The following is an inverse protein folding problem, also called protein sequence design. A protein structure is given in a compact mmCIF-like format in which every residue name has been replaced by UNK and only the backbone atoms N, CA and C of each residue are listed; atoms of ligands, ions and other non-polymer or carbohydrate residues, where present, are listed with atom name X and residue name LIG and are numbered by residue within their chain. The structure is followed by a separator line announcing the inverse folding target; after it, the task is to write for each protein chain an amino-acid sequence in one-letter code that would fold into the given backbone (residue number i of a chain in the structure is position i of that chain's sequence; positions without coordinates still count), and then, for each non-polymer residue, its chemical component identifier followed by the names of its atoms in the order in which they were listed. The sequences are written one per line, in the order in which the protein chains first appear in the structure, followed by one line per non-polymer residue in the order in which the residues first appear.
data_IF_140914436239
#
_entry.id   IF_140914436239
#
_cell.length_a   1.000
_cell.length_b   1.000
_cell.length_c   1.000
_cell.angle_alpha   90.00
_cell.angle_beta   90.00
_cell.angle_gamma   90.00
#
_symmetry.space_group_name_H-M   'P 1'
#
loop_
_entity.id
_entity.type
_entity.pdbx_description
1 polymer ?
#
# COMPACT_ATOMS: atom_id res chain seq x y z
N UNK A 1 -11.42 -84.53 -12.63
CA UNK A 1 -11.05 -85.16 -12.31
C UNK A 1 -10.07 -84.77 -11.33
N UNK A 2 -10.39 -85.08 -10.29
CA UNK A 2 -9.78 -85.75 -8.79
C UNK A 2 -9.11 -84.54 -7.77
N UNK A 3 -9.69 -83.84 -7.10
CA UNK A 3 -9.29 -84.59 -5.72
C UNK A 3 -8.10 -84.05 -4.96
N UNK A 4 -7.93 -83.61 -4.19
CA UNK A 4 -7.82 -83.69 -2.86
C UNK A 4 -7.60 -82.24 -1.88
N UNK A 5 -8.44 -81.68 -0.72
CA UNK A 5 -8.20 -81.94 0.37
C UNK A 5 -6.43 -82.46 1.26
N UNK A 6 -6.71 -81.39 2.37
CA UNK A 6 -5.91 -81.27 2.96
C UNK A 6 -6.35 -80.24 4.78
N UNK A 7 -7.28 -80.66 5.24
CA UNK A 7 -7.03 -80.31 6.45
C UNK A 7 -6.17 -80.20 7.13
N UNK A 8 -5.47 -79.26 8.27
CA UNK A 8 -5.39 -79.22 9.72
C UNK A 8 -4.76 -77.81 10.41
N UNK A 9 -5.56 -76.98 11.26
CA UNK A 9 -5.74 -77.76 12.56
C UNK A 9 -4.51 -77.04 13.50
N UNK A 10 -5.20 -75.99 14.23
CA UNK A 10 -4.59 -75.78 15.06
C UNK A 10 -3.77 -74.28 16.03
N UNK A 11 -4.86 -73.92 16.62
CA UNK A 11 -4.89 -73.35 18.29
C UNK A 11 -4.80 -71.61 17.84
N UNK A 12 -5.72 -71.37 18.61
CA UNK A 12 -5.82 -70.30 19.42
C UNK A 12 -4.11 -69.80 20.29
N UNK A 13 -3.66 -68.75 20.93
CA UNK A 13 -3.38 -68.37 21.52
C UNK A 13 -3.47 -66.50 21.35
N UNK A 14 -4.12 -66.04 22.62
CA UNK A 14 -4.56 -64.93 23.23
C UNK A 14 -3.36 -64.39 23.56
N UNK A 15 -2.98 -62.95 23.68
CA UNK A 15 -2.34 -62.07 24.51
C UNK A 15 -1.92 -61.07 23.83
N UNK A 16 -2.54 -59.40 24.16
CA UNK A 16 -1.19 -58.70 23.84
C UNK A 16 -1.87 -57.14 23.61
N UNK A 17 -2.69 -56.59 24.81
CA UNK A 17 -3.65 -55.28 24.17
C UNK A 17 -2.49 -54.42 25.12
N UNK A 18 -1.85 -53.94 23.43
CA UNK A 18 -1.08 -52.47 23.81
C UNK A 18 -1.83 -51.23 24.01
N UNK A 19 -1.95 -50.40 24.61
CA UNK A 19 -2.67 -49.25 24.47
C UNK A 19 -1.35 -48.30 24.07
N UNK A 20 -2.38 -47.80 22.91
CA UNK A 20 -1.76 -47.04 21.72
C UNK A 20 -2.05 -45.63 22.95
N UNK A 21 -1.23 -44.99 23.51
CA UNK A 21 -0.55 -43.79 23.72
C UNK A 21 -1.07 -43.11 22.89
N UNK A 22 -1.71 -42.62 22.25
CA UNK A 22 -2.09 -41.04 21.70
C UNK A 22 -1.63 -40.01 22.32
N UNK A 23 -0.17 -39.57 21.72
CA UNK A 23 0.63 -38.57 22.61
C UNK A 23 -0.12 -37.34 21.25
N UNK A 24 -0.89 -36.84 21.87
CA UNK A 24 -1.93 -35.17 21.35
C UNK A 24 -0.58 -34.36 21.08
N UNK A 25 0.22 -34.11 20.45
CA UNK A 25 1.01 -32.91 20.20
C UNK A 25 0.34 -31.93 20.13
N UNK A 26 0.06 -30.96 20.69
CA UNK A 26 -0.62 -29.32 20.84
C UNK A 26 0.32 -28.85 20.23
N UNK A 27 0.24 -28.67 19.05
CA UNK A 27 1.49 -27.67 18.13
C UNK A 27 0.58 -26.58 18.77
N UNK A 28 1.24 -25.61 19.67
CA UNK A 28 0.98 -24.43 20.07
C UNK A 28 1.26 -23.50 18.82
N UNK A 29 0.34 -22.77 18.13
CA UNK A 29 0.72 -21.84 17.22
C UNK A 29 1.25 -20.22 17.72
N UNK A 30 2.58 -20.37 18.45
CA UNK A 30 2.62 -18.89 18.94
C UNK A 30 2.34 -17.81 17.63
N UNK A 31 1.47 -17.66 17.76
CA UNK A 31 1.29 -16.48 16.82
C UNK A 31 2.16 -15.33 16.70
N UNK A 32 3.43 -15.36 16.56
CA UNK A 32 4.41 -13.98 16.40
C UNK A 32 3.92 -12.79 16.17
N UNK A 33 3.43 -12.19 17.64
CA UNK A 33 3.05 -10.82 16.81
C UNK A 33 4.19 -10.11 17.13
N UNK A 34 5.12 -10.00 16.22
CA UNK A 34 6.16 -9.30 15.78
C UNK A 34 5.64 -7.59 15.40
N UNK A 35 6.38 -6.86 15.87
CA UNK A 35 6.41 -5.20 16.07
C UNK A 35 5.72 -5.09 14.19
N UNK A 36 4.49 -4.59 14.29
CA UNK A 36 4.26 -4.35 13.15
C UNK A 36 4.50 -3.05 12.54
N UNK A 37 4.99 -3.78 11.41
CA UNK A 37 6.08 -2.91 10.30
C UNK A 37 4.61 -1.77 9.89
N UNK A 38 5.12 -0.26 10.24
CA UNK A 38 4.48 0.73 9.70
C UNK A 38 3.90 0.39 8.45
N UNK A 39 3.25 0.32 8.23
CA UNK A 39 2.39 0.17 6.60
C UNK A 39 1.38 1.54 6.02
N UNK A 40 1.38 1.98 5.19
CA UNK A 40 0.88 3.26 4.46
C UNK A 40 -0.91 1.91 4.03
N UNK A 41 -1.63 3.03 4.16
CA UNK A 41 -3.39 2.24 4.09
C UNK A 41 -3.00 2.66 2.64
N UNK A 42 -3.48 2.29 1.44
CA UNK A 42 -3.80 1.71 0.10
C UNK A 42 -2.55 3.31 -0.33
N UNK A 43 -1.48 2.17 -0.47
CA UNK A 43 -0.16 2.13 -0.91
C UNK A 43 0.32 1.65 -2.50
N UNK A 44 1.01 1.92 -3.53
CA UNK A 44 1.27 1.40 -4.84
C UNK A 44 2.62 0.76 -4.47
N UNK A 45 2.94 -0.55 -5.84
CA UNK A 45 4.28 -0.90 -5.54
C UNK A 45 4.79 -0.30 -6.54
N UNK A 46 4.92 1.22 -7.05
CA UNK A 46 5.37 1.99 -7.92
C UNK A 46 4.82 3.51 -7.47
N UNK A 47 5.79 4.37 -8.32
CA UNK A 47 5.08 5.99 -8.45
C UNK A 47 4.46 5.90 -9.85
N UNK A 48 4.40 4.88 -10.72
CA UNK A 48 3.63 4.80 -12.35
C UNK A 48 2.44 3.63 -11.83
N UNK A 49 2.27 2.88 -11.01
CA UNK A 49 1.06 2.34 -10.18
C UNK A 49 -0.19 3.51 -9.55
N UNK A 50 0.42 4.17 -8.65
CA UNK A 50 0.41 5.60 -8.06
C UNK A 50 -0.09 6.87 -9.10
N UNK A 51 0.37 7.05 -10.12
CA UNK A 51 0.03 7.67 -10.98
C UNK A 51 -1.62 7.62 -11.70
N UNK A 52 -1.23 6.08 -12.30
CA UNK A 52 -2.17 5.46 -12.61
C UNK A 52 -3.43 5.72 -12.18
N UNK A 53 -3.47 5.09 -10.93
CA UNK A 53 -4.63 5.10 -9.96
C UNK A 53 -5.08 6.48 -9.70
N UNK A 54 -4.63 7.36 -9.86
CA UNK A 54 -4.43 9.41 -9.55
C UNK A 54 -5.49 9.67 -10.83
N UNK A 55 -4.98 9.06 -11.99
CA UNK A 55 -5.43 9.79 -13.49
C UNK A 55 -6.80 8.79 -13.42
N UNK A 56 -6.92 7.36 -13.33
CA UNK A 56 -8.45 6.70 -13.01
C UNK A 56 -9.20 7.78 -12.24
N UNK A 57 -8.74 7.52 -11.04
CA UNK A 57 -10.05 8.91 -10.28
C UNK A 57 -10.32 9.79 -10.83
N UNK A 58 -9.33 10.68 -11.58
CA UNK A 58 -9.94 11.94 -12.05
C UNK A 58 -10.35 11.65 -13.24
N UNK A 59 -10.85 10.55 -14.29
CA UNK A 59 -11.35 10.24 -14.91
C UNK A 59 -12.85 10.54 -14.65
N UNK A 60 -12.66 9.55 -13.74
CA UNK A 60 -13.93 9.32 -12.68
C UNK A 60 -14.60 10.44 -12.19
N UNK A 61 -14.02 11.42 -11.93
CA UNK A 61 -14.03 12.50 -10.78
C UNK A 61 -14.89 11.95 -9.33
N UNK A 62 -13.91 10.58 -8.89
CA UNK A 62 -13.75 10.05 -7.40
C UNK A 62 -13.14 10.81 -6.59
N UNK A 63 -13.45 12.40 -6.41
CA UNK A 63 -12.72 12.78 -5.42
C UNK A 63 -12.90 12.09 -4.02
N UNK A 64 -13.61 10.71 -3.65
CA UNK A 64 -12.76 10.28 -2.41
C UNK A 64 -11.96 9.07 -2.81
N UNK A 65 -11.92 8.41 -3.74
CA UNK A 65 -10.45 8.27 -4.37
C UNK A 65 -9.24 8.51 -4.37
N UNK A 66 -9.36 10.21 -4.58
CA UNK A 66 -7.98 11.05 -4.51
C UNK A 66 -7.42 11.15 -3.47
N UNK A 67 -8.73 11.60 -2.22
CA UNK A 67 -8.08 12.34 -0.97
C UNK A 67 -7.79 10.82 -0.33
N UNK A 68 -8.52 9.30 -0.48
CA UNK A 68 -7.41 8.26 -0.12
C UNK A 68 -5.82 7.57 0.05
N UNK A 69 -5.78 8.35 -1.21
CA UNK A 69 -4.38 8.15 -1.99
C UNK A 69 -3.22 8.96 -1.56
N UNK A 70 -4.28 10.39 -1.10
CA UNK A 70 -3.01 11.25 0.30
C UNK A 70 -3.08 10.43 1.64
N UNK A 71 -1.81 10.38 1.90
CA UNK A 71 -1.31 10.76 3.45
C UNK A 71 -2.79 11.13 4.44
N UNK A 72 -3.29 9.81 5.47
CA UNK A 72 -4.15 10.48 6.27
C UNK A 72 -3.66 10.93 7.54
N UNK A 73 -4.35 11.61 8.39
CA UNK A 73 -3.40 12.26 9.58
C UNK A 73 -3.33 11.33 10.48
N UNK A 74 -3.73 9.88 10.90
CA UNK A 74 -3.36 8.72 11.80
C UNK A 74 -1.99 8.74 11.15
N UNK A 75 -1.63 8.54 9.55
CA UNK A 75 -0.52 8.20 9.07
C UNK A 75 0.76 9.30 9.15
N UNK A 76 0.06 10.55 8.97
CA UNK A 76 0.86 11.48 9.19
C UNK A 76 1.91 11.87 10.28
N UNK A 77 0.46 11.15 11.51
CA UNK A 77 0.77 11.78 13.22
C UNK A 77 1.95 10.68 14.01
N UNK A 78 1.87 9.34 13.15
CA UNK A 78 2.35 8.47 13.94
C UNK A 78 3.50 8.21 13.15
N UNK A 79 3.56 8.10 11.73
CA UNK A 79 4.74 7.36 10.87
C UNK A 79 5.94 8.78 10.38
N UNK A 80 5.09 9.58 10.20
CA UNK A 80 5.49 10.94 8.98
C UNK A 80 6.00 11.92 9.89
N UNK A 81 5.44 12.70 10.89
CA UNK A 81 5.34 13.66 11.67
C UNK A 81 6.54 13.80 12.81
N UNK A 82 6.90 12.14 13.50
CA UNK A 82 8.06 12.06 14.40
C UNK A 82 9.40 12.33 13.76
N UNK A 83 9.49 12.17 12.20
CA UNK A 83 10.59 12.58 11.72
C UNK A 83 11.13 13.87 11.28
N UNK A 84 10.20 14.75 11.30
CA UNK A 84 10.11 15.68 10.63
C UNK A 84 10.71 17.08 11.35
N UNK A 85 11.52 18.06 10.38
CA UNK A 85 12.20 19.19 11.68
C UNK A 85 11.05 19.92 11.82
N UNK A 86 9.92 20.11 12.03
CA UNK A 86 8.81 20.65 12.59
C UNK A 86 8.70 19.82 14.03
N UNK A 87 9.16 18.33 13.83
CA UNK A 87 9.23 17.83 15.59
C UNK A 87 9.53 18.72 16.50
N UNK A 88 8.36 18.75 18.00
CA UNK A 88 9.28 19.45 19.12
C UNK A 88 9.16 21.24 19.45
N UNK A 89 9.01 21.26 17.58
CA UNK A 89 8.57 22.84 17.69
C UNK A 89 7.71 23.07 17.54
N UNK A 90 6.50 22.43 16.51
CA UNK A 90 5.12 23.11 16.18
C UNK A 90 4.47 22.16 16.28
N UNK A 91 3.30 21.93 17.18
CA UNK A 91 1.98 21.05 17.35
C UNK A 91 1.86 20.56 16.36
N UNK A 92 1.71 19.17 15.78
CA UNK A 92 1.41 18.87 14.60
C UNK A 92 -0.10 18.93 14.45
N UNK A 93 -0.70 19.11 15.07
CA UNK A 93 -2.43 19.54 14.70
C UNK A 93 -2.26 21.08 13.72
N UNK A 94 -1.08 21.85 13.97
CA UNK A 94 -1.24 22.77 13.07
C UNK A 94 -0.56 22.72 11.82
N UNK A 95 0.86 21.97 11.80
CA UNK A 95 1.39 21.41 10.51
C UNK A 95 0.34 20.60 9.89
N UNK A 96 -0.48 19.61 10.71
CA UNK A 96 -1.40 18.89 9.50
C UNK A 96 -2.90 19.52 8.58
N UNK A 97 -3.07 20.38 10.09
CA UNK A 97 -4.59 21.45 9.17
C UNK A 97 -3.68 22.47 8.08
N UNK A 98 -2.54 22.85 8.19
CA UNK A 98 -2.47 23.51 7.05
C UNK A 98 -1.89 22.70 5.78
N UNK A 99 -1.70 21.78 6.10
CA UNK A 99 -1.50 20.92 5.13
C UNK A 99 -2.59 20.66 4.14
N UNK A 100 -3.17 20.08 5.29
CA UNK A 100 -4.51 19.41 4.68
C UNK A 100 -5.63 20.26 3.80
N UNK A 101 -5.70 21.55 4.49
CA UNK A 101 -6.48 22.35 3.90
C UNK A 101 -5.96 23.04 2.25
N UNK A 102 -4.40 22.89 2.28
CA UNK A 102 -3.77 23.23 1.15
C UNK A 102 -4.11 22.42 0.21
N UNK A 103 -3.66 21.01 0.31
CA UNK A 103 -4.00 19.95 0.18
C UNK A 103 -5.45 19.83 -0.77
N UNK A 104 -6.53 19.97 0.07
CA UNK A 104 -7.91 19.76 -0.26
C UNK A 104 -8.46 21.07 -1.59
N UNK A 105 -7.98 22.05 -1.33
CA UNK A 105 -7.51 23.19 -2.01
C UNK A 105 -7.39 22.88 -3.30
N UNK A 106 -5.89 22.42 -3.50
CA UNK A 106 -4.85 22.08 -4.65
C UNK A 106 -6.11 20.74 -5.47
N UNK A 107 -6.72 19.86 -4.60
CA UNK A 107 -7.53 19.04 -5.11
C UNK A 107 -8.61 19.22 -5.63
N UNK A 108 -9.43 20.73 -5.12
CA UNK A 108 -10.64 21.22 -5.78
C UNK A 108 -10.00 21.54 -7.57
N UNK A 109 -8.98 22.32 -7.50
CA UNK A 109 -8.40 23.02 -8.35
C UNK A 109 -8.43 21.88 -9.50
N UNK A 110 -7.55 20.36 -9.20
CA UNK A 110 -7.09 19.37 -10.01
C UNK A 110 -8.29 19.37 -10.84
N UNK A 111 -8.92 18.81 -9.82
CA UNK A 111 -10.74 18.01 -10.46
C UNK A 111 -11.12 19.08 -11.75
N UNK A 112 -11.43 20.19 -11.16
CA UNK A 112 -11.93 21.52 -11.86
C UNK A 112 -11.38 21.33 -13.33
N UNK A 113 -9.51 21.16 -13.35
CA UNK A 113 -9.04 21.50 -14.64
C UNK A 113 -8.86 19.86 -15.34
N UNK A 114 -8.68 18.64 -14.72
CA UNK A 114 -9.01 17.26 -15.52
C UNK A 114 -9.80 16.50 -15.04
N UNK A 115 -10.42 16.60 -14.53
CA UNK A 115 -11.90 15.83 -13.76
C UNK A 115 -12.82 15.11 -15.22
N UNK A 116 -12.84 14.09 -15.26
CA UNK A 116 -13.72 13.27 -16.39
C UNK A 116 -12.49 13.44 -18.30
N UNK A 117 -10.97 14.32 -17.64
CA UNK A 117 -10.12 13.78 -19.32
C UNK A 117 -9.69 12.28 -18.97
N UNK A 118 -9.69 11.84 -19.52
CA UNK A 118 -8.85 10.08 -20.02
C UNK A 118 -8.09 10.00 -20.23
N UNK A 119 -6.59 10.16 -19.76
CA UNK A 119 -5.00 10.02 -19.77
C UNK A 119 -4.47 8.37 -19.23
N UNK A 120 -3.57 8.41 -20.19
CA UNK A 120 -2.84 7.26 -20.23
C UNK A 120 -1.39 7.62 -19.53
N UNK A 121 -0.88 6.80 -18.53
CA UNK A 121 0.54 7.59 -17.89
C UNK A 121 2.15 6.62 -19.01
N UNK A 122 2.25 7.74 -19.17
CA UNK A 122 3.72 7.32 -20.11
C UNK A 122 4.79 6.91 -19.46
N UNK A 123 5.36 8.14 -18.37
CA UNK A 123 6.03 8.11 -17.43
C UNK A 123 6.06 8.30 -16.46
N UNK A 124 6.53 8.63 -15.25
CA UNK A 124 6.62 9.25 -14.10
C UNK A 124 8.38 9.73 -13.34
N UNK A 125 8.34 10.87 -13.38
CA UNK A 125 9.86 11.62 -12.89
C UNK A 125 9.94 11.87 -11.93
N UNK A 126 10.86 12.31 -11.10
CA UNK A 126 10.91 13.74 -9.94
C UNK A 126 11.76 14.78 -10.39
N UNK A 127 11.60 15.99 -10.00
CA UNK A 127 12.59 17.20 -10.93
C UNK A 127 13.16 17.71 -9.63
N UNK A 128 12.67 17.43 -8.17
CA UNK A 128 12.88 17.92 -7.01
C UNK A 128 13.58 17.15 -5.94
N UNK A 129 14.59 16.14 -6.83
CA UNK A 129 15.03 15.76 -6.35
C UNK A 129 14.46 14.58 -4.90
N UNK A 130 15.23 13.95 -4.19
CA UNK A 130 14.49 12.83 -2.96
C UNK A 130 15.01 13.19 -1.27
N UNK A 131 14.50 13.15 -0.17
CA UNK A 131 14.85 13.27 0.84
C UNK A 131 14.34 12.41 1.88
N UNK A 132 15.87 11.54 2.08
CA UNK A 132 15.50 10.69 3.01
C UNK A 132 15.52 10.81 4.56
N UNK A 133 14.62 10.01 5.52
CA UNK A 133 14.11 10.22 6.68
C UNK A 133 14.72 9.25 7.10
N UNK A 134 14.79 8.65 8.89
CA UNK A 134 15.08 7.48 9.13
C UNK A 134 14.20 6.08 8.43
N UNK A 135 12.60 6.49 8.22
CA UNK A 135 12.04 5.31 7.73
C UNK A 135 11.24 5.37 6.51
N UNK A 136 11.67 6.52 6.14
CA UNK A 136 10.95 6.80 4.57
C UNK A 136 11.78 7.67 3.79
N UNK A 137 11.41 8.06 2.26
CA UNK A 137 11.65 8.89 1.47
C UNK A 137 10.55 9.31 0.99
N UNK A 138 11.13 10.95 0.91
CA UNK A 138 10.05 12.05 -0.04
C UNK A 138 10.89 12.22 -1.17
N UNK A 139 10.18 11.90 -2.15
CA UNK A 139 10.21 12.56 -3.49
C UNK A 139 9.83 13.36 -4.04
N UNK A 140 10.14 14.87 -4.64
CA UNK A 140 9.86 15.52 -4.67
C UNK A 140 9.44 16.08 -6.18
N UNK A 141 8.29 17.33 -5.93
CA UNK A 141 8.52 17.29 -7.77
C UNK A 141 7.51 16.67 -8.49
N UNK A 142 7.16 15.64 -8.49
CA UNK A 142 6.72 14.59 -9.66
C UNK A 142 6.26 15.24 -10.74
N UNK A 143 6.47 14.70 -11.84
CA UNK A 143 6.23 15.21 -13.24
C UNK A 143 5.19 13.95 -13.71
N UNK A 144 4.34 13.88 -14.35
CA UNK A 144 3.72 12.93 -15.04
C UNK A 144 3.84 12.94 -16.45
N UNK A 145 4.32 12.06 -17.24
CA UNK A 145 4.07 12.51 -19.43
C UNK A 145 3.08 11.77 -19.23
N UNK A 146 1.90 11.99 -19.70
CA UNK A 146 0.37 11.44 -20.05
C UNK A 146 0.31 11.78 -21.58
N UNK A 147 -0.28 10.67 -22.07
CA UNK A 147 -1.03 10.99 -23.21
C UNK A 147 -3.20 10.57 -23.10
N UNK A 148 -3.34 12.29 -23.65
CA UNK A 148 -4.80 12.62 -23.46
C UNK A 148 -5.22 11.07 -24.87
N UNK A 149 -6.37 10.43 -24.17
CA UNK A 149 -6.66 9.49 -25.22
C UNK A 149 -7.64 9.81 -26.10
N UNK A 150 -8.19 11.08 -25.72
CA UNK A 150 -8.96 11.75 -26.81
C UNK A 150 -8.29 12.92 -28.09
N UNK A 151 -7.33 13.24 -27.61
CA UNK A 151 -6.59 14.14 -28.24
C UNK A 151 -5.16 13.10 -28.90
N UNK A 152 -4.80 12.10 -28.44
CA UNK A 152 -3.44 11.69 -28.30
C UNK A 152 -2.29 13.13 -28.44
N UNK A 153 -2.72 13.73 -27.55
CA UNK A 153 -1.48 14.90 -27.44
C UNK A 153 -0.34 14.25 -26.04
N UNK A 154 0.70 13.88 -26.38
CA UNK A 154 1.29 14.37 -25.31
C UNK A 154 1.65 15.29 -24.36
N UNK A 155 1.32 15.57 -22.64
CA UNK A 155 1.42 16.38 -22.07
C UNK A 155 2.18 15.79 -20.40
N UNK A 156 2.91 16.83 -20.13
CA UNK A 156 3.60 17.01 -18.74
C UNK A 156 3.00 17.60 -17.97
N UNK A 157 2.05 16.80 -17.38
CA UNK A 157 1.45 17.44 -16.01
C UNK A 157 2.17 16.89 -14.27
N UNK A 158 1.54 18.22 -13.65
CA UNK A 158 2.24 18.66 -12.40
C UNK A 158 0.53 18.58 -11.37
N UNK A 159 0.33 16.73 -11.15
CA UNK A 159 -1.18 16.73 -10.86
C UNK A 159 -0.97 17.03 -8.99
N UNK A 160 -0.16 16.21 -8.07
CA UNK A 160 0.08 16.12 -6.56
C UNK A 160 1.83 16.75 -6.30
N UNK A 161 1.91 16.91 -5.39
CA UNK A 161 3.17 17.58 -4.34
C UNK A 161 4.60 16.53 -4.47
N UNK A 162 4.37 15.93 -3.33
CA UNK A 162 5.45 14.92 -3.16
C UNK A 162 4.78 13.55 -2.89
N UNK A 163 5.44 12.78 -2.86
CA UNK A 163 5.31 11.36 -3.09
C UNK A 163 6.66 10.68 -1.90
N UNK A 164 5.65 10.38 -1.49
CA UNK A 164 5.97 9.47 0.16
C UNK A 164 6.42 8.06 -0.05
N UNK A 165 7.91 7.24 0.30
CA UNK A 165 8.19 6.10 -0.16
C UNK A 165 8.37 5.31 1.02
N UNK A 166 7.72 4.26 1.56
CA UNK A 166 8.14 3.39 2.57
C UNK A 166 7.97 2.04 2.04
N UNK A 167 9.11 1.07 2.49
CA UNK A 167 9.53 -0.47 2.01
C UNK A 167 9.04 -0.40 0.66
N UNK A 168 9.64 0.28 0.02
CA UNK A 168 9.37 -0.02 -1.32
C UNK A 168 7.61 0.39 -1.75
N UNK A 169 6.34 1.00 -1.01
CA UNK A 169 5.59 1.05 -1.32
C UNK A 169 5.17 2.81 -1.16
N UNK A 170 4.52 3.42 -2.25
CA UNK A 170 4.48 4.71 -2.62
C UNK A 170 2.75 4.95 -2.59
N UNK A 171 2.80 6.53 -1.72
CA UNK A 171 1.72 7.13 -1.55
C UNK A 171 1.85 8.49 -1.45
N UNK A 172 0.69 9.30 -2.10
CA UNK A 172 0.71 11.15 -2.11
C UNK A 172 1.19 11.60 -0.78
N UNK A 173 2.38 12.58 -0.52
CA UNK A 173 2.15 13.13 0.78
C UNK A 173 1.23 14.00 0.93
N UNK A 174 0.86 15.04 -0.23
CA UNK A 174 -0.21 15.92 -0.53
C UNK A 174 -0.37 15.74 -2.13
N UNK A 175 -1.58 16.89 -1.95
CA UNK A 175 -1.91 17.17 -3.48
C UNK A 175 -1.12 18.63 -3.72
N UNK A 176 -0.36 19.22 -2.28
CA UNK A 176 0.46 20.40 -2.84
C UNK A 176 1.34 20.62 -3.81
N UNK A 177 0.92 21.13 -4.94
CA UNK A 177 1.78 20.99 -6.06
C UNK A 177 2.96 22.32 -5.85
N UNK A 178 4.08 22.41 -5.58
CA UNK A 178 5.40 23.63 -5.50
C UNK A 178 5.66 23.56 -7.00
N UNK A 179 4.78 24.65 -7.19
CA UNK A 179 5.68 25.32 -8.50
C UNK A 179 7.01 26.95 -8.98
#
# INVERSE_FOLDING_TARGET
MLLRHNRIGGRLRAVGAFPFAVALAALVAASACGPSVPRFERSFESPRALAAAVLLALEANDRVALESFALSELEFREQVFPEMPAWGKIPMSYVWGDLRQKSRNELSKILAYHGGRAYAVEDVFFDGGATAYETFVVHRKPRLVVRERTTHEEKQLALFGSVIELDGRYKLFSYVVNR
#
